data_IF_009271657584
#
_entry.id   IF_009271657584
#
_cell.length_a   1.000
_cell.length_b   1.000
_cell.length_c   1.000
_cell.angle_alpha   90.00
_cell.angle_beta   90.00
_cell.angle_gamma   90.00
#
_symmetry.space_group_name_H-M   'P 1'
#
loop_
_entity.id
_entity.type
_entity.pdbx_description
1 polymer ?
#
# COMPACT_ATOMS: atom_id res chain seq x y z
N UNK A 1 25.77 -21.77 -20.92
CA UNK A 1 24.99 -23.04 -20.03
C UNK A 1 24.26 -22.70 -19.18
N UNK A 2 22.74 -22.31 -19.20
CA UNK A 2 21.52 -21.98 -18.64
C UNK A 2 21.40 -20.18 -18.45
N UNK A 3 20.84 -19.83 -19.63
CA UNK A 3 19.77 -18.77 -18.72
C UNK A 3 19.61 -18.04 -18.13
N UNK A 4 19.91 -16.53 -18.34
CA UNK A 4 18.98 -15.72 -17.83
C UNK A 4 17.28 -15.96 -17.87
N UNK A 5 16.51 -16.67 -16.92
CA UNK A 5 15.33 -16.34 -16.89
C UNK A 5 14.91 -14.55 -16.75
N UNK A 6 14.12 -14.02 -17.80
CA UNK A 6 13.85 -13.11 -18.02
C UNK A 6 12.52 -13.09 -17.13
N UNK A 7 12.65 -13.06 -16.14
CA UNK A 7 11.82 -11.73 -15.28
C UNK A 7 11.23 -10.65 -15.77
N UNK A 8 10.40 -10.44 -16.95
CA UNK A 8 9.51 -9.33 -17.02
C UNK A 8 9.31 -8.51 -16.03
N UNK A 9 9.48 -7.36 -15.81
CA UNK A 9 9.49 -6.67 -14.66
C UNK A 9 7.70 -6.48 -14.93
N UNK A 10 7.29 -7.88 -14.06
CA UNK A 10 5.64 -7.12 -13.51
C UNK A 10 5.76 -6.30 -12.30
N UNK A 11 5.17 -4.75 -13.25
CA UNK A 11 5.34 -3.72 -12.44
C UNK A 11 4.49 -4.08 -10.96
N UNK A 12 5.37 -4.04 -10.25
CA UNK A 12 4.95 -4.37 -8.69
C UNK A 12 4.52 -3.18 -8.14
N UNK A 13 3.00 -3.15 -7.56
CA UNK A 13 2.24 -2.27 -7.50
C UNK A 13 2.16 -2.37 -5.84
N UNK A 14 1.32 -1.22 -5.24
CA UNK A 14 0.74 -1.10 -3.88
C UNK A 14 -0.14 -0.03 -4.14
N UNK A 15 -1.40 -0.30 -3.20
CA UNK A 15 -1.71 1.36 -2.74
C UNK A 15 -1.25 1.97 -1.63
N UNK A 16 -1.56 3.56 -2.05
CA UNK A 16 -1.05 4.49 -0.70
C UNK A 16 -2.32 5.45 -0.36
N UNK A 17 -2.93 5.31 0.25
CA UNK A 17 -3.71 5.69 0.92
C UNK A 17 -3.39 6.52 2.53
N UNK A 18 -3.62 8.21 1.79
CA UNK A 18 -3.21 8.91 2.44
C UNK A 18 -4.93 9.23 2.78
N UNK A 19 -5.06 9.23 4.66
CA UNK A 19 -6.04 8.99 4.89
C UNK A 19 -6.43 10.20 6.19
N UNK A 20 -6.62 11.65 5.78
CA UNK A 20 -6.91 12.78 6.60
C UNK A 20 -6.09 12.80 7.85
N UNK A 21 -6.62 13.46 9.01
CA UNK A 21 -5.69 13.84 10.34
C UNK A 21 -5.50 12.24 11.18
N UNK A 22 -4.70 12.54 11.77
CA UNK A 22 -4.08 11.44 12.82
C UNK A 22 -5.10 10.40 13.38
N UNK A 23 -6.35 11.69 13.92
CA UNK A 23 -7.34 10.81 14.66
C UNK A 23 -7.94 9.82 13.88
N UNK A 24 -8.10 9.75 12.72
CA UNK A 24 -8.68 8.87 11.61
C UNK A 24 -7.90 7.42 11.55
N UNK A 25 -6.82 7.62 11.69
CA UNK A 25 -5.71 6.16 11.48
C UNK A 25 -5.20 5.74 13.43
N UNK A 26 -5.34 6.91 13.79
CA UNK A 26 -5.22 5.91 15.66
C UNK A 26 -6.10 4.88 16.10
N UNK A 27 -5.17 4.10 16.14
CA UNK A 27 -5.99 2.56 16.89
C UNK A 27 -6.05 1.75 15.83
N UNK A 28 -7.24 1.15 15.44
CA UNK A 28 -7.89 -0.16 14.41
C UNK A 28 -8.72 0.90 13.85
N UNK A 29 -8.33 0.70 12.52
CA UNK A 29 -9.08 0.90 11.36
C UNK A 29 -9.19 -0.23 10.27
N UNK A 30 -10.71 -0.26 11.10
CA UNK A 30 -11.79 -1.48 10.30
C UNK A 30 -12.15 -1.28 9.01
N UNK A 31 -11.97 0.29 8.49
CA UNK A 31 -12.78 0.54 6.72
C UNK A 31 -12.60 2.11 6.88
N UNK A 32 -11.99 2.09 5.60
CA UNK A 32 -11.88 3.39 5.37
C UNK A 32 -12.47 3.69 3.87
N UNK A 33 -12.87 4.95 3.75
CA UNK A 33 -14.02 5.41 2.98
C UNK A 33 -13.38 6.73 1.98
N UNK A 34 -13.38 6.89 0.73
CA UNK A 34 -12.47 7.63 0.24
C UNK A 34 -13.25 8.23 -0.73
N UNK A 35 -13.58 9.91 -0.78
CA UNK A 35 -14.11 10.46 -2.33
C UNK A 35 -14.08 9.78 -2.95
N UNK A 36 -14.79 9.71 -4.56
CA UNK A 36 -14.18 9.34 -5.48
C UNK A 36 -13.55 10.12 -6.13
N UNK A 37 -13.73 11.39 -6.23
CA UNK A 37 -12.50 12.30 -6.40
C UNK A 37 -11.49 12.15 -6.43
N UNK A 38 -10.86 11.71 -4.89
CA UNK A 38 -9.54 11.53 -4.42
C UNK A 38 -9.16 10.27 -4.73
N UNK A 39 -10.06 9.53 -5.24
CA UNK A 39 -9.49 8.08 -5.48
C UNK A 39 -8.87 8.23 -7.14
N UNK A 40 -7.73 7.35 -7.23
CA UNK A 40 -7.06 7.29 -7.87
C UNK A 40 -5.76 8.77 -8.09
N UNK A 41 -6.17 9.22 -7.47
CA UNK A 41 -5.49 11.16 -7.23
C UNK A 41 -3.81 10.25 -6.88
N UNK A 42 -3.04 10.99 -8.32
CA UNK A 42 -1.43 10.94 -8.15
C UNK A 42 -1.14 9.56 -8.54
N UNK A 43 -2.20 8.24 -9.22
CA UNK A 43 -1.86 7.05 -10.22
C UNK A 43 -1.46 7.77 -11.31
N UNK A 44 -0.21 6.33 -11.95
CA UNK A 44 0.25 6.82 -12.95
C UNK A 44 -1.31 6.23 -14.52
N UNK A 45 -1.12 7.59 -15.39
CA UNK A 45 -2.51 7.96 -16.19
C UNK A 45 -2.77 6.63 -16.42
N UNK A 46 -1.98 5.32 -17.37
CA UNK A 46 -2.30 3.77 -17.76
C UNK A 46 -2.93 3.43 -16.66
N UNK A 47 -2.54 3.42 -15.16
CA UNK A 47 -3.04 2.50 -14.48
C UNK A 47 -4.39 3.12 -14.04
N UNK A 48 -4.33 4.72 -13.87
CA UNK A 48 -5.83 5.15 -13.04
C UNK A 48 -6.42 4.56 -14.59
N UNK A 49 -6.60 5.19 -15.90
CA UNK A 49 -7.37 4.74 -16.61
C UNK A 49 -8.48 3.42 -16.49
N UNK A 50 -7.53 2.46 -16.04
CA UNK A 50 -7.91 0.75 -16.09
C UNK A 50 -8.66 0.67 -15.16
N UNK A 51 -8.38 1.69 -13.78
CA UNK A 51 -9.18 1.18 -12.46
C UNK A 51 -10.62 1.97 -12.21
N UNK A 52 -10.43 2.69 -13.13
CA UNK A 52 -11.19 4.39 -13.70
C UNK A 52 -13.28 3.79 -13.25
N UNK A 53 -13.36 2.44 -13.84
CA UNK A 53 -14.37 1.41 -13.91
C UNK A 53 -14.84 1.41 -12.28
N UNK A 54 -13.67 0.75 -11.34
CA UNK A 54 -13.96 -0.04 -10.34
C UNK A 54 -15.16 -1.18 -10.10
N UNK A 55 -15.20 -1.51 -11.58
CA UNK A 55 -16.13 -3.08 -11.62
C UNK A 55 -15.08 -4.29 -10.95
N UNK A 56 -15.92 -5.18 -11.22
CA UNK A 56 -15.38 -6.53 -10.10
C UNK A 56 -13.87 -6.39 -10.74
N UNK A 57 -13.21 -6.62 -11.76
CA UNK A 57 -11.58 -7.00 -12.22
C UNK A 57 -11.08 -5.67 -11.63
N UNK A 58 -11.24 -4.68 -11.65
CA UNK A 58 -10.80 -3.58 -11.18
C UNK A 58 -10.60 -3.44 -9.59
N UNK A 59 -11.16 -3.69 -9.16
CA UNK A 59 -11.40 -4.31 -7.87
C UNK A 59 -10.89 -5.47 -7.22
N UNK A 60 -11.27 -6.25 -7.71
CA UNK A 60 -10.37 -7.69 -7.59
C UNK A 60 -8.56 -7.55 -7.58
N UNK A 61 -8.28 -6.42 -8.24
CA UNK A 61 -7.42 -6.35 -8.78
C UNK A 61 -6.48 -5.42 -7.85
N UNK A 62 -7.30 -3.92 -7.24
CA UNK A 62 -6.70 -3.38 -5.69
C UNK A 62 -6.57 -3.98 -4.63
N UNK A 63 -7.29 -5.33 -4.70
CA UNK A 63 -7.55 -6.13 -3.16
C UNK A 63 -6.37 -6.69 -3.02
N UNK A 64 -6.13 -7.18 -4.76
CA UNK A 64 -5.11 -8.28 -4.33
C UNK A 64 -3.46 -7.43 -4.06
N UNK A 65 -3.66 -6.12 -3.96
CA UNK A 65 -1.96 -4.78 -3.89
C UNK A 65 -1.80 -4.84 -2.43
N UNK A 66 -0.51 -4.37 -1.64
CA UNK A 66 -0.13 -4.48 -0.38
C UNK A 66 -0.63 -2.77 -0.52
N UNK A 67 -1.00 -2.59 0.52
CA UNK A 67 -1.91 -1.47 0.94
C UNK A 67 -0.65 -0.57 2.24
N UNK A 68 -0.70 0.40 2.21
CA UNK A 68 -0.10 1.25 3.41
C UNK A 68 -1.06 2.85 3.15
N UNK A 69 -1.70 2.14 5.07
CA UNK A 69 -2.69 3.20 4.93
C UNK A 69 -1.46 4.34 6.27
N UNK A 70 -2.54 5.44 5.56
CA UNK A 70 -1.08 6.70 6.56
C UNK A 70 -2.19 8.11 6.87
N UNK A 71 -1.44 8.30 7.70
CA UNK A 71 -2.05 9.42 7.85
C UNK A 71 -1.65 10.93 7.10
N UNK A 72 -1.98 11.97 6.74
CA UNK A 72 -1.84 12.92 6.12
C UNK A 72 -0.48 13.46 7.13
N UNK A 73 0.56 14.31 6.85
CA UNK A 73 1.89 14.10 7.34
C UNK A 73 1.89 15.49 8.50
N UNK A 74 2.01 15.15 9.74
CA UNK A 74 1.88 16.30 10.59
C UNK A 74 3.55 16.84 10.67
N UNK A 75 3.56 18.21 10.54
CA UNK A 75 5.12 19.08 10.82
C UNK A 75 4.80 19.13 12.66
N UNK A 76 6.36 18.95 13.21
CA UNK A 76 7.02 19.61 14.67
C UNK A 76 7.92 20.30 14.22
N UNK A 77 7.88 21.46 14.24
CA UNK A 77 9.24 22.05 13.77
C UNK A 77 9.79 21.92 12.88
N UNK A 78 11.05 21.61 12.30
CA UNK A 78 11.57 21.22 11.35
C UNK A 78 11.32 19.42 10.78
N UNK A 79 11.20 18.80 11.75
CA UNK A 79 10.88 17.55 11.28
C UNK A 79 9.01 17.45 10.74
N UNK A 80 8.81 16.03 10.48
CA UNK A 80 7.38 16.00 10.04
C UNK A 80 7.67 14.45 10.59
N UNK A 81 6.21 14.03 11.00
CA UNK A 81 5.51 12.73 11.59
C UNK A 81 4.01 11.87 10.67
N UNK A 82 4.13 10.74 10.25
CA UNK A 82 3.04 10.41 10.26
C UNK A 82 2.64 9.26 10.77
N UNK A 83 1.38 8.77 11.68
CA UNK A 83 0.79 7.40 11.63
C UNK A 83 0.91 6.39 10.25
N UNK A 84 1.11 5.12 10.31
CA UNK A 84 1.76 4.22 9.37
C UNK A 84 1.04 2.68 9.20
N UNK A 85 0.54 2.37 8.79
CA UNK A 85 -0.14 0.93 8.50
C UNK A 85 0.01 0.48 7.40
N UNK A 86 0.62 -1.10 7.87
CA UNK A 86 0.98 -2.05 6.38
C UNK A 86 -0.34 -2.76 6.46
N UNK A 87 -1.17 -3.35 5.48
CA UNK A 87 -1.94 -4.37 5.61
C UNK A 87 -2.69 -4.76 4.15
N UNK A 88 -3.64 -5.24 4.32
CA UNK A 88 -4.86 -5.84 3.41
C UNK A 88 -6.11 -5.00 3.27
N UNK A 89 -6.30 -4.69 1.66
CA UNK A 89 -7.61 -4.75 1.76
C UNK A 89 -8.84 -5.58 1.15
N UNK A 90 -9.91 -5.39 1.54
CA UNK A 90 -11.45 -6.23 1.01
C UNK A 90 -12.56 -5.67 0.86
N UNK A 91 -13.96 -6.44 0.33
CA UNK A 91 -14.88 -5.85 0.28
C UNK A 91 -15.26 -4.18 -0.18
N UNK A 92 -14.08 -3.83 -1.08
CA UNK A 92 -13.84 -2.88 -1.43
C UNK A 92 -15.31 -2.46 -2.52
N UNK A 93 -16.23 -1.21 -1.76
CA UNK A 93 -17.71 -0.94 -2.17
C UNK A 93 -17.52 0.06 -3.05
N UNK A 94 -17.91 0.29 -4.34
CA UNK A 94 -18.05 1.87 -4.95
C UNK A 94 -19.65 2.27 -4.66
N UNK A 95 -19.20 3.27 -4.34
CA UNK A 95 -20.59 4.48 -4.10
C UNK A 95 -20.93 5.34 -5.00
N UNK A 96 -21.77 5.63 -5.26
CA UNK A 96 -21.79 7.22 -5.62
C UNK A 96 -20.91 7.93 -5.77
N UNK A 97 -20.59 8.56 -4.41
CA UNK A 97 -19.85 9.90 -4.08
C UNK A 97 -18.46 8.99 -3.93
N UNK A 98 -18.73 8.22 -2.90
CA UNK A 98 -17.17 7.46 -2.11
C UNK A 98 -17.33 6.14 -2.57
N UNK A 99 -16.16 5.28 -2.39
CA UNK A 99 -15.44 4.47 -2.24
C UNK A 99 -15.49 3.73 -0.48
N UNK A 100 -15.75 2.55 -0.38
CA UNK A 100 -15.49 2.23 1.01
C UNK A 100 -15.05 0.62 0.76
N UNK A 101 -13.60 0.05 1.91
CA UNK A 101 -12.80 -0.37 2.05
C UNK A 101 -12.45 -1.01 3.16
N UNK A 102 -12.85 -2.45 3.55
CA UNK A 102 -12.45 -3.28 4.32
C UNK A 102 -10.97 -2.94 4.79
N UNK A 103 -10.31 -2.01 6.17
CA UNK A 103 -8.58 -2.47 5.89
C UNK A 103 -8.02 -3.47 6.78
N UNK A 104 -7.91 -4.19 7.07
CA UNK A 104 -7.17 -5.31 7.58
C UNK A 104 -5.47 -4.99 7.93
N UNK A 105 -5.09 -4.54 9.29
CA UNK A 105 -3.63 -4.10 9.35
C UNK A 105 -3.10 -5.21 9.96
N UNK A 106 -1.76 -5.40 9.53
CA UNK A 106 -1.10 -6.40 9.40
C UNK A 106 0.29 -6.02 10.02
N UNK A 107 1.08 -4.87 10.21
CA UNK A 107 2.14 -4.49 10.99
C UNK A 107 1.13 -2.89 11.15
N UNK A 108 1.48 -2.56 11.95
CA UNK A 108 0.94 -1.30 12.60
C UNK A 108 2.70 -0.45 12.99
N UNK A 109 2.93 0.23 11.77
CA UNK A 109 4.37 1.09 12.98
C UNK A 109 3.91 2.55 13.64
N UNK A 110 2.59 2.94 13.96
CA UNK A 110 2.50 3.74 14.80
C UNK A 110 2.96 5.12 13.88
N UNK A 111 3.08 5.88 15.06
CA UNK A 111 4.14 7.10 14.20
C UNK A 111 5.03 6.59 13.95
N UNK A 112 5.70 7.30 12.77
CA UNK A 112 7.16 6.92 12.31
C UNK A 112 7.23 8.67 11.93
N UNK A 113 8.91 8.82 12.52
CA UNK A 113 9.07 10.45 12.65
C UNK A 113 10.16 10.16 11.11
N UNK A 114 10.30 11.06 10.33
CA UNK A 114 11.38 11.59 9.08
C UNK A 114 12.12 13.36 8.89
N UNK A 115 13.19 13.36 9.18
CA UNK A 115 14.04 14.32 9.44
C UNK A 115 13.55 15.48 8.76
N UNK A 116 12.82 15.49 7.33
CA UNK A 116 12.41 16.32 6.35
C UNK A 116 11.17 15.60 5.77
N UNK A 117 10.73 16.36 5.26
CA UNK A 117 9.26 16.28 3.86
C UNK A 117 9.66 15.46 2.90
N UNK A 118 10.86 15.48 2.54
CA UNK A 118 11.58 14.85 1.17
C UNK A 118 11.66 13.32 1.44
N UNK A 119 12.52 13.18 2.85
CA UNK A 119 12.35 11.94 3.19
C UNK A 119 11.31 11.40 3.54
N UNK A 120 10.26 11.57 3.79
CA UNK A 120 9.09 11.08 3.75
C UNK A 120 7.88 10.81 2.68
N UNK A 121 8.14 11.47 1.70
CA UNK A 121 8.11 11.18 0.43
C UNK A 121 8.86 10.47 -0.16
N UNK A 122 10.23 10.43 -0.25
CA UNK A 122 10.94 9.51 -1.22
C UNK A 122 10.52 7.45 -0.42
N UNK A 123 9.96 8.08 0.54
CA UNK A 123 9.45 6.45 1.35
C UNK A 123 8.38 5.99 0.02
N UNK A 124 7.51 6.38 -0.13
CA UNK A 124 6.42 6.12 -1.05
C UNK A 124 6.21 6.52 -2.31
N UNK A 125 7.70 7.44 -2.86
CA UNK A 125 7.55 7.79 -4.03
C UNK A 125 6.28 8.92 -4.35
N UNK A 126 6.05 9.92 -3.22
CA UNK A 126 4.86 11.07 -3.40
C UNK A 126 5.78 11.83 -3.27
N UNK A 127 5.17 13.58 -3.49
CA UNK A 127 5.35 14.40 -3.44
C UNK A 127 5.14 15.38 -2.44
N UNK A 128 5.31 16.52 -1.59
CA UNK A 128 4.71 17.14 -0.83
C UNK A 128 3.63 17.47 -0.92
N UNK A 129 2.82 17.56 -1.79
CA UNK A 129 1.50 18.05 -1.81
C UNK A 129 0.63 16.93 -1.22
N UNK A 130 0.87 15.49 -2.17
CA UNK A 130 0.32 14.15 -1.32
C UNK A 130 0.59 13.92 -0.17
N UNK A 131 1.43 14.42 0.36
CA UNK A 131 1.45 13.76 1.64
C UNK A 131 0.37 14.79 2.84
N UNK A 132 -0.17 15.86 2.55
CA UNK A 132 -0.73 16.42 3.30
C UNK A 132 -2.54 16.47 2.53
N UNK A 133 -2.54 15.66 2.12
CA UNK A 133 -4.14 15.05 1.20
C UNK A 133 -4.53 14.40 1.20
N UNK A 134 -5.69 14.07 1.85
CA UNK A 134 -6.45 12.74 2.05
C UNK A 134 -6.78 12.28 0.39
N UNK A 135 -6.57 11.19 0.19
CA UNK A 135 -6.12 10.52 -1.96
C UNK A 135 -5.85 8.97 -1.39
N UNK A 136 -6.07 8.69 -2.12
CA UNK A 136 -5.59 6.74 -2.95
C UNK A 136 -5.26 6.68 -3.79
N UNK A 137 -4.32 6.74 -4.66
CA UNK A 137 -3.06 5.89 -5.28
C UNK A 137 -3.05 4.64 -5.69
N UNK A 138 -2.39 4.41 -6.62
CA UNK A 138 -1.85 3.12 -7.03
C UNK A 138 -0.23 2.99 -7.44
N UNK A 139 0.98 3.00 -6.67
CA UNK A 139 1.92 3.48 -6.71
C UNK A 139 2.52 2.07 -7.86
N UNK A 140 3.32 2.80 -8.87
CA UNK A 140 4.22 1.42 -9.20
C UNK A 140 5.63 1.37 -7.96
N UNK A 141 5.75 0.30 -7.61
CA UNK A 141 7.12 -0.19 -6.89
C UNK A 141 6.84 -1.14 -6.29
N UNK A 142 7.79 -2.11 -6.04
CA UNK A 142 8.06 -2.76 -4.61
C UNK A 142 7.52 -2.53 -3.17
N UNK A 143 6.68 -3.33 -2.51
CA UNK A 143 5.69 -3.20 -1.47
C UNK A 143 7.13 -2.89 -0.44
N UNK A 144 7.63 -4.38 -0.54
CA UNK A 144 9.00 -4.63 -0.04
C UNK A 144 10.19 -3.68 0.54
N UNK A 145 10.74 -3.02 -0.41
CA UNK A 145 11.18 -1.74 -0.74
C UNK A 145 10.83 -0.88 0.14
N UNK A 146 9.46 -0.72 0.23
CA UNK A 146 8.95 0.59 1.09
C UNK A 146 8.38 -0.23 2.78
N UNK A 147 8.75 -1.19 3.12
CA UNK A 147 8.84 -1.92 4.26
C UNK A 147 10.35 -2.32 4.36
N UNK A 148 10.70 -2.23 4.02
CA UNK A 148 12.19 -1.93 4.48
C UNK A 148 12.71 -0.73 4.82
N UNK A 149 12.52 0.11 3.82
CA UNK A 149 13.24 1.30 4.08
C UNK A 149 11.95 1.75 5.95
N UNK A 150 10.76 1.46 6.07
CA UNK A 150 9.97 1.62 7.31
C UNK A 150 10.73 0.83 8.21
N UNK A 151 11.22 -0.43 8.58
CA UNK A 151 12.10 -1.42 8.86
C UNK A 151 13.18 0.01 9.67
N UNK A 152 13.93 0.30 8.67
CA UNK A 152 15.16 1.17 8.94
C UNK A 152 14.99 2.02 10.11
N UNK A 153 13.94 2.77 9.81
CA UNK A 153 13.46 3.83 10.59
C UNK A 153 12.49 3.53 12.00
N UNK A 154 12.10 2.13 11.89
CA UNK A 154 10.94 1.29 12.69
C UNK A 154 12.23 0.10 13.51
N UNK A 155 13.16 -0.20 13.75
CA UNK A 155 14.17 -1.86 13.71
C UNK A 155 13.81 -2.44 14.39
N UNK A 156 12.61 -2.01 15.78
CA UNK A 156 11.77 -2.67 17.08
C UNK A 156 10.70 -3.77 15.83
N UNK A 157 10.10 -3.13 14.57
CA UNK A 157 9.38 -4.07 13.93
C UNK A 157 9.85 -4.94 12.88
N UNK A 158 11.13 -5.11 12.26
CA UNK A 158 11.97 -5.63 11.27
C UNK A 158 11.46 -6.69 11.70
N UNK A 159 11.22 -7.92 12.30
CA UNK A 159 11.07 -9.26 12.52
C UNK A 159 9.54 -9.24 11.52
N UNK A 160 8.48 -8.00 12.14
CA UNK A 160 7.15 -8.54 11.72
C UNK A 160 7.43 -8.66 9.80
N UNK A 161 8.06 -7.65 9.60
CA UNK A 161 7.92 -7.45 7.98
C UNK A 161 8.46 -8.93 7.48
N UNK A 162 9.57 -9.43 7.71
CA UNK A 162 10.27 -10.78 7.43
C UNK A 162 9.28 -11.75 7.55
N UNK A 163 8.42 -12.01 8.33
CA UNK A 163 7.80 -13.07 7.95
C UNK A 163 6.23 -12.43 6.58
N UNK A 164 6.05 -11.01 6.72
CA UNK A 164 5.14 -11.21 5.43
C UNK A 164 6.01 -11.51 3.97
N UNK A 165 7.53 -10.97 4.08
CA UNK A 165 7.88 -11.58 2.82
C UNK A 165 8.04 -13.23 2.32
N UNK A 166 7.68 -13.83 3.48
CA UNK A 166 7.73 -15.31 3.51
C UNK A 166 6.67 -16.00 3.24
N UNK A 167 5.33 -15.61 3.26
CA UNK A 167 4.26 -15.79 2.79
C UNK A 167 4.01 -15.38 0.78
N UNK A 168 5.01 -14.79 0.33
CA UNK A 168 4.84 -14.35 -0.71
C UNK A 168 5.84 -15.59 -1.70
N UNK A 169 6.18 -16.64 -0.58
CA UNK A 169 7.38 -17.52 -1.14
C UNK A 169 6.43 -18.73 -1.18
N UNK A 170 5.48 -18.73 -0.05
CA UNK A 170 4.77 -20.04 -0.20
C UNK A 170 3.47 -20.34 -1.11
N UNK A 171 2.97 -19.32 -1.49
CA UNK A 171 1.96 -19.23 -2.38
C UNK A 171 2.44 -19.81 -4.00
N UNK A 172 3.33 -19.69 -4.46
CA UNK A 172 4.12 -20.14 -5.37
C UNK A 172 4.61 -21.33 -5.39
N UNK A 173 4.64 -21.80 -4.47
CA UNK A 173 5.48 -23.44 -4.05
C UNK A 173 4.28 -24.71 -4.03
N UNK A 174 2.92 -24.09 -4.13
CA UNK A 174 1.88 -24.76 -3.77
C UNK A 174 0.93 -25.18 -5.66
N UNK A 175 2.07 -26.16 -6.07
CA UNK A 175 0.55 -27.03 -7.56
C UNK A 175 0.30 -28.01 -7.09
N UNK A 176 -0.47 -28.07 -6.71
CA UNK A 176 -1.36 -29.66 -6.92
C UNK A 176 -0.56 -30.61 -8.20
N UNK A 177 0.11 -31.40 -7.78
CA UNK A 177 0.11 -32.34 -9.03
C UNK A 177 -0.62 -33.04 -9.06
N UNK A 178 -1.95 -32.56 -9.45
CA UNK A 178 -3.05 -33.96 -10.18
C UNK A 178 -1.69 -34.97 -10.87
N UNK A 179 -1.89 -35.94 -10.20
CA UNK A 179 -1.69 -37.39 -10.54
C UNK A 179 -2.41 -37.62 -11.85
N UNK A 180 -2.50 -37.30 -13.21
CA UNK A 180 -3.18 -38.19 -14.06
C UNK A 180 -2.21 -39.20 -15.00
N UNK A 181 -2.45 -40.25 -14.07
CA UNK A 181 -2.01 -41.40 -14.84
C UNK A 181 -2.34 -42.86 -14.40
N UNK A 182 -3.27 -43.11 -14.90
CA UNK A 182 -3.83 -44.83 -15.14
C UNK A 182 -5.17 -45.28 -14.19
#
# INVERSE_FOLDING_TARGET
>A
MRLANGMGLMTENFNYISFGNWEYVEGNVDVVTIGRGRMFEYTPPDTEKRLESLDSTAIAFLEKLPTFLCSEIKSAGDAVSMLIKYGRISDTTPGRREVSTTFETLVDFGEVGFDDIEMAGSVFGADRFQLYRTHWAVREGDAQEVLARLADLKPNLAHLIGEQGGHRQLNEAWIPMCDDGL
#
